data_IF_055653651599
#
_entry.id   IF_055653651599
#
_cell.length_a   1.000
_cell.length_b   1.000
_cell.length_c   1.000
_cell.angle_alpha   90.00
_cell.angle_beta   90.00
_cell.angle_gamma   90.00
#
_symmetry.space_group_name_H-M   'P 1'
#
loop_
_entity.id
_entity.type
_entity.pdbx_description
1 polymer ?
#
# COMPACT_ATOMS: atom_id res chain seq x y z
N UNK A 1 -30.14 -13.76 -15.75
CA UNK A 1 -31.23 -12.76 -15.28
C UNK A 1 -29.91 -11.79 -15.45
N UNK A 2 -30.06 -10.17 -15.48
CA UNK A 2 -28.49 -9.23 -14.46
C UNK A 2 -29.81 -9.34 -13.48
N UNK A 3 -28.36 -8.75 -12.64
CA UNK A 3 -28.25 -8.86 -11.34
C UNK A 3 -27.50 -7.03 -10.95
N UNK A 4 -28.70 -7.01 -9.74
CA UNK A 4 -28.52 -5.07 -9.29
C UNK A 4 -27.24 -4.92 -8.61
N UNK A 5 -26.62 -4.72 -8.85
CA UNK A 5 -25.23 -4.34 -7.66
C UNK A 5 -25.57 -3.04 -7.20
N UNK A 6 -25.21 -2.95 -5.55
CA UNK A 6 -25.17 -1.04 -4.64
C UNK A 6 -23.89 -1.24 -4.75
N UNK A 7 -23.22 -0.50 -5.11
CA UNK A 7 -21.05 -0.52 -4.37
C UNK A 7 -21.19 1.22 -3.44
N UNK A 8 -20.93 1.09 -2.16
CA UNK A 8 -21.49 1.96 -1.28
C UNK A 8 -19.78 2.02 -0.87
N UNK A 9 -19.00 3.58 -0.57
CA UNK A 9 -18.17 3.64 -0.45
C UNK A 9 -18.01 4.53 1.19
N UNK A 10 -16.15 4.72 1.25
CA UNK A 10 -16.16 5.27 2.44
C UNK A 10 -16.50 7.10 2.62
N UNK A 11 -16.86 7.47 1.61
CA UNK A 11 -17.17 9.04 1.50
C UNK A 11 -19.03 8.67 1.21
N UNK A 12 -19.79 8.13 1.57
CA UNK A 12 -20.94 7.98 1.78
C UNK A 12 -21.67 7.57 0.97
N UNK A 13 -21.21 7.80 -0.63
CA UNK A 13 -21.84 7.64 -1.41
C UNK A 13 -22.15 6.24 -2.12
N UNK A 14 -23.01 5.92 -2.61
CA UNK A 14 -23.39 4.66 -3.63
C UNK A 14 -24.13 4.80 -5.35
N UNK A 15 -23.23 3.54 -5.65
CA UNK A 15 -23.62 3.76 -6.70
C UNK A 15 -24.49 2.18 -7.43
N UNK A 16 -24.98 2.23 -7.86
CA UNK A 16 -26.24 1.27 -8.86
C UNK A 16 -26.11 1.10 -10.06
N UNK A 17 -25.65 -0.38 -9.92
CA UNK A 17 -24.68 -0.64 -11.42
C UNK A 17 -25.50 -1.93 -11.98
N UNK A 18 -25.22 -2.76 -13.06
CA UNK A 18 -26.32 -3.98 -13.22
C UNK A 18 -25.23 -4.76 -13.41
N UNK A 19 -24.62 -6.00 -13.25
CA UNK A 19 -24.14 -7.36 -13.76
C UNK A 19 -24.75 -8.34 -14.63
N UNK A 20 -24.08 -8.67 -15.98
CA UNK A 20 -25.02 -9.70 -16.36
C UNK A 20 -24.26 -11.10 -15.87
N UNK A 21 -24.79 -12.42 -16.33
CA UNK A 21 -24.65 -13.50 -15.99
C UNK A 21 -22.83 -13.95 -16.41
N UNK A 22 -22.62 -13.99 -14.95
CA UNK A 22 -21.43 -14.57 -15.44
C UNK A 22 -20.12 -13.60 -15.24
N UNK A 23 -20.52 -12.56 -15.01
CA UNK A 23 -19.78 -11.33 -14.95
C UNK A 23 -18.71 -10.58 -13.65
N UNK A 24 -17.78 -10.77 -14.03
CA UNK A 24 -17.02 -9.82 -13.03
C UNK A 24 -17.40 -8.73 -12.05
N UNK A 25 -17.55 -8.42 -10.96
CA UNK A 25 -17.36 -7.47 -10.06
C UNK A 25 -16.85 -5.92 -10.75
N UNK A 26 -15.95 -6.50 -10.69
CA UNK A 26 -14.59 -5.42 -11.70
C UNK A 26 -15.06 -5.34 -13.08
N UNK A 27 -15.45 -5.96 -13.81
CA UNK A 27 -15.94 -5.74 -15.13
C UNK A 27 -17.13 -5.29 -15.62
N UNK A 28 -18.20 -5.14 -14.55
CA UNK A 28 -19.75 -5.01 -14.56
C UNK A 28 -18.97 -3.12 -14.10
N UNK A 29 -18.57 -3.14 -13.14
CA UNK A 29 -18.10 -1.76 -12.92
C UNK A 29 -17.56 -0.97 -13.44
N UNK A 30 -16.61 -1.31 -14.22
CA UNK A 30 -15.59 -0.56 -15.65
C UNK A 30 -16.70 -0.53 -16.88
N UNK A 31 -17.18 -1.29 -17.09
CA UNK A 31 -17.99 -0.79 -17.92
C UNK A 31 -18.98 -0.38 -18.17
N UNK A 32 -19.68 -0.02 -16.68
CA UNK A 32 -20.44 1.49 -16.76
C UNK A 32 -20.01 2.39 -15.68
N UNK A 33 -18.10 2.80 -16.33
CA UNK A 33 -17.63 4.16 -16.26
C UNK A 33 -16.99 3.96 -14.53
N UNK A 34 -16.89 3.08 -13.43
CA UNK A 34 -16.75 2.70 -12.32
C UNK A 34 -15.36 1.86 -12.43
N UNK A 35 -14.24 2.75 -12.52
CA UNK A 35 -12.99 1.96 -12.34
C UNK A 35 -12.38 1.30 -10.89
N UNK A 36 -12.96 0.84 -10.24
CA UNK A 36 -12.58 0.17 -9.22
C UNK A 36 -11.05 0.37 -8.76
N UNK A 37 -10.22 0.79 -8.34
CA UNK A 37 -9.13 0.54 -7.87
C UNK A 37 -8.82 -0.98 -8.18
N UNK A 38 -7.58 -1.26 -8.54
CA UNK A 38 -6.96 -2.76 -9.37
C UNK A 38 -5.50 -2.40 -9.55
N UNK A 39 -4.80 -3.50 -9.09
CA UNK A 39 -3.33 -3.50 -9.60
C UNK A 39 -3.07 -4.30 -10.44
N UNK A 40 -3.29 -6.49 -10.27
CA UNK A 40 -2.94 -7.28 -10.96
C UNK A 40 -4.16 -7.94 -11.98
N UNK A 41 -5.56 -7.69 -11.20
CA UNK A 41 -6.26 -9.00 -11.59
C UNK A 41 -6.34 -10.05 -11.57
N UNK A 42 -5.36 -10.63 -10.24
CA UNK A 42 -5.40 -12.50 -10.58
C UNK A 42 -5.65 -12.21 -9.42
N UNK A 43 -6.02 -12.07 -8.44
CA UNK A 43 -6.77 -12.48 -7.38
C UNK A 43 -5.38 -12.17 -6.37
N UNK A 44 -4.29 -11.63 -6.15
CA UNK A 44 -3.04 -12.02 -5.76
C UNK A 44 -2.44 -10.08 -4.47
N UNK A 45 -3.02 -9.34 -5.79
CA UNK A 45 -2.32 -8.09 -5.01
C UNK A 45 -3.46 -7.01 -3.65
N UNK A 46 -4.25 -7.90 -3.91
CA UNK A 46 -5.54 -7.08 -2.48
C UNK A 46 -6.52 -5.46 -3.07
N UNK A 47 -6.04 -5.17 -3.79
CA UNK A 47 -5.97 -3.64 -4.08
C UNK A 47 -7.68 -3.57 -3.93
N UNK A 48 -7.84 -4.37 -5.15
CA UNK A 48 -9.84 -4.63 -5.38
C UNK A 48 -10.17 -4.67 -4.20
N UNK A 49 -10.07 -4.72 -2.96
CA UNK A 49 -10.70 -5.10 -1.72
C UNK A 49 -11.93 -4.60 -1.55
N UNK A 50 -12.84 -5.41 -0.94
CA UNK A 50 -14.26 -4.85 -0.19
C UNK A 50 -14.72 -5.70 0.16
N UNK A 51 -16.04 -5.47 0.86
CA UNK A 51 -17.21 -6.14 1.55
C UNK A 51 -18.54 -6.53 0.85
N UNK A 52 -18.63 -8.16 0.83
CA UNK A 52 -20.52 -8.11 0.61
C UNK A 52 -21.11 -7.81 1.90
N UNK A 53 -22.17 -7.07 1.55
CA UNK A 53 -22.72 -6.76 2.76
C UNK A 53 -23.97 -7.88 2.69
N UNK A 54 -24.58 -7.82 1.27
CA UNK A 54 -25.68 -8.71 1.24
C UNK A 54 -25.72 -9.09 0.07
N UNK A 55 -26.09 -10.47 -0.73
CA UNK A 55 -26.76 -11.14 -1.39
C UNK A 55 -25.67 -12.49 -1.68
N UNK A 56 -25.60 -13.29 -3.19
CA UNK A 56 -25.21 -14.40 -3.38
C UNK A 56 -23.95 -14.06 -3.99
N UNK A 57 -22.83 -14.48 -3.94
CA UNK A 57 -21.56 -14.40 -5.06
C UNK A 57 -20.46 -15.23 -4.92
N UNK A 58 -19.72 -15.89 -5.73
CA UNK A 58 -18.57 -17.14 -5.85
C UNK A 58 -17.21 -16.14 -6.21
N UNK A 59 -16.18 -16.61 -5.78
CA UNK A 59 -14.88 -16.10 -6.01
C UNK A 59 -14.19 -17.07 -6.72
N UNK A 60 -13.61 -16.92 -8.50
CA UNK A 60 -12.82 -17.71 -9.19
C UNK A 60 -11.89 -18.31 -8.62
N UNK A 61 -10.81 -17.40 -7.81
CA UNK A 61 -9.65 -17.68 -6.82
C UNK A 61 -9.22 -16.52 -6.13
N UNK A 62 -8.71 -16.68 -5.35
CA UNK A 62 -8.13 -15.56 -4.00
C UNK A 62 -6.93 -15.89 -3.44
N UNK A 63 -6.06 -15.56 -3.78
CA UNK A 63 -4.62 -15.63 -2.95
C UNK A 63 -5.03 -16.05 -1.59
N UNK A 64 -4.35 -16.29 -0.81
CA UNK A 64 -4.68 -16.49 0.88
C UNK A 64 -3.75 -15.38 1.25
N UNK A 65 -2.66 -15.13 1.10
CA UNK A 65 -1.81 -13.76 1.23
C UNK A 65 -2.93 -12.64 0.65
N UNK A 66 -3.72 -12.54 -0.24
CA UNK A 66 -4.79 -11.75 -0.99
C UNK A 66 -5.92 -11.21 0.26
N UNK A 67 -6.41 -12.41 0.77
CA UNK A 67 -7.59 -12.70 1.91
C UNK A 67 -7.40 -13.82 2.83
N UNK A 68 -7.21 -13.79 3.40
CA UNK A 68 -7.03 -14.66 4.80
C UNK A 68 -8.25 -15.53 4.69
N UNK A 69 -8.69 -17.09 5.15
CA UNK A 69 -9.90 -17.82 5.47
C UNK A 69 -10.52 -17.26 6.48
N UNK A 70 -10.28 -16.35 7.13
CA UNK A 70 -11.08 -15.38 8.21
C UNK A 70 -11.97 -14.40 7.39
N UNK A 71 -11.24 -13.77 6.75
CA UNK A 71 -11.04 -12.49 5.83
C UNK A 71 -12.91 -13.14 4.60
N UNK A 72 -12.80 -14.15 4.29
CA UNK A 72 -13.29 -14.48 3.55
C UNK A 72 -14.71 -15.40 3.83
N UNK A 73 -14.55 -15.83 5.51
CA UNK A 73 -15.74 -15.99 6.35
C UNK A 73 -16.65 -15.09 6.78
N UNK A 74 -15.65 -13.91 6.89
CA UNK A 74 -16.21 -12.37 7.07
C UNK A 74 -16.65 -11.34 5.69
N UNK A 75 -16.75 -12.24 4.47
CA UNK A 75 -17.59 -12.16 3.06
C UNK A 75 -16.29 -11.03 2.87
N UNK A 76 -15.18 -10.43 3.25
CA UNK A 76 -14.49 -9.84 2.01
C UNK A 76 -14.10 -10.68 0.42
N UNK A 77 -14.35 -9.93 -0.28
CA UNK A 77 -14.32 -10.12 -1.67
C UNK A 77 -13.12 -9.56 -2.47
N UNK A 78 -12.83 -9.88 -3.15
CA UNK A 78 -11.64 -9.05 -4.42
C UNK A 78 -12.55 -9.01 -5.64
N UNK A 79 -12.89 -7.70 -6.00
CA UNK A 79 -13.54 -7.50 -6.93
C UNK A 79 -13.32 -8.23 -8.27
N UNK A 80 -12.47 -8.28 -8.58
CA UNK A 80 -11.43 -8.64 -10.25
C UNK A 80 -11.72 -10.33 -10.22
N UNK A 81 -12.18 -11.22 -8.95
CA UNK A 81 -12.62 -12.21 -8.98
C UNK A 81 -14.07 -12.77 -8.49
N UNK A 82 -14.39 -11.64 -8.19
CA UNK A 82 -15.96 -11.69 -7.68
C UNK A 82 -16.94 -12.25 -8.94
N UNK A 83 -17.86 -12.87 -8.65
CA UNK A 83 -18.75 -12.58 -9.65
C UNK A 83 -20.53 -12.90 -8.88
N UNK A 84 -21.35 -12.25 -9.17
CA UNK A 84 -22.53 -12.58 -8.18
C UNK A 84 -23.71 -13.46 -9.36
N UNK A 85 -24.76 -13.98 -8.19
CA UNK A 85 -25.82 -15.20 -8.65
C UNK A 85 -27.00 -14.51 -7.95
N UNK A 86 -26.89 -13.35 -6.99
CA UNK A 86 -28.13 -12.47 -7.05
C UNK A 86 -27.74 -11.22 -7.21
N UNK A 87 -28.75 -10.07 -6.86
CA UNK A 87 -28.51 -8.50 -6.49
C UNK A 87 -27.82 -8.77 -5.01
N UNK A 88 -26.56 -7.89 -4.93
CA UNK A 88 -26.17 -8.00 -4.17
C UNK A 88 -25.18 -6.28 -3.69
N UNK A 89 -25.10 -6.06 -2.27
CA UNK A 89 -24.28 -4.78 -1.86
C UNK A 89 -22.73 -5.09 -1.37
N UNK A 90 -22.44 -4.15 -1.75
CA UNK A 90 -20.62 -4.25 -1.66
C UNK A 90 -20.31 -2.67 -0.77
N UNK A 91 -19.03 -3.27 0.15
CA UNK A 91 -18.54 -1.71 0.39
C UNK A 91 -17.30 -1.76 0.39
N UNK A 92 -17.43 -0.91 -0.25
CA UNK A 92 -15.26 -0.81 -0.25
C UNK A 92 -14.75 0.88 -0.13
N UNK A 93 -14.04 0.36 0.68
CA UNK A 93 -13.34 1.14 2.26
C UNK A 93 -12.33 2.26 1.40
N UNK A 94 -12.60 2.60 -0.21
CA UNK A 94 -11.92 3.89 -0.47
C UNK A 94 -13.04 4.81 -0.91
N UNK A 95 -12.79 5.84 -1.02
CA UNK A 95 -13.82 7.10 -1.80
C UNK A 95 -13.92 6.99 -3.25
N UNK A 96 -15.13 7.11 -3.62
CA UNK A 96 -15.91 6.98 -4.69
C UNK A 96 -15.14 7.81 -5.47
N UNK A 97 -14.55 9.12 -5.60
CA UNK A 97 -13.56 9.93 -6.35
C UNK A 97 -12.58 9.05 -6.60
N UNK A 98 -11.94 8.39 -6.08
CA UNK A 98 -10.81 7.01 -6.47
C UNK A 98 -11.26 6.47 -7.92
N UNK A 99 -12.82 6.17 -8.11
CA UNK A 99 -13.41 5.51 -8.95
C UNK A 99 -13.85 6.24 -10.34
N UNK A 100 -13.30 7.70 -10.48
CA UNK A 100 -13.66 8.19 -11.44
C UNK A 100 -12.92 8.59 -12.55
N UNK A 101 -11.43 8.29 -11.92
CA UNK A 101 -10.67 8.21 -13.31
C UNK A 101 -9.97 7.09 -13.89
N UNK A 102 -9.15 7.21 -15.24
CA UNK A 102 -9.15 6.73 -16.13
C UNK A 102 -7.32 5.81 -15.69
N UNK A 103 -7.57 4.94 -14.92
CA UNK A 103 -6.29 4.31 -14.28
C UNK A 103 -5.10 5.49 -14.47
N UNK A 104 -4.39 4.87 -14.13
CA UNK A 104 -3.02 5.85 -13.45
C UNK A 104 -2.48 6.30 -14.77
N UNK A 105 -1.62 7.86 -14.70
CA UNK A 105 -1.66 8.47 -15.53
C UNK A 105 -0.03 7.81 -16.01
N UNK A 106 0.44 7.60 -17.97
CA UNK A 106 1.60 7.69 -18.06
C UNK A 106 2.23 8.62 -18.19
N UNK A 107 3.42 9.18 -17.79
CA UNK A 107 4.18 9.88 -17.29
C UNK A 107 5.87 9.64 -17.70
N UNK A 108 6.77 10.51 -18.07
CA UNK A 108 7.80 10.53 -18.36
C UNK A 108 8.68 11.27 -17.08
N UNK A 109 9.94 10.54 -16.56
CA UNK A 109 10.38 11.40 -15.22
C UNK A 109 12.01 10.89 -15.47
N UNK A 110 12.86 12.09 -14.87
CA UNK A 110 14.18 12.07 -14.16
C UNK A 110 14.45 11.51 -13.69
N UNK A 111 15.40 10.95 -13.60
CA UNK A 111 16.85 10.27 -12.15
C UNK A 111 17.30 11.53 -11.80
N UNK A 112 16.73 12.44 -10.81
CA UNK A 112 17.66 13.13 -9.97
C UNK A 112 18.95 12.96 -9.21
N UNK A 113 18.40 11.58 -8.46
CA UNK A 113 19.27 11.34 -7.33
C UNK A 113 19.19 9.87 -7.03
N UNK A 114 20.54 9.23 -6.59
CA UNK A 114 20.32 7.50 -6.20
C UNK A 114 21.11 7.52 -5.05
N UNK A 115 20.72 6.86 -3.91
CA UNK A 115 21.54 6.40 -2.94
C UNK A 115 21.33 5.13 -2.87
N UNK A 116 22.34 4.02 -2.39
CA UNK A 116 22.75 3.13 -1.70
C UNK A 116 23.14 3.16 -0.66
N UNK A 117 21.94 1.99 -0.15
CA UNK A 117 21.77 2.36 1.54
C UNK A 117 22.75 1.43 2.22
N UNK A 118 22.17 0.23 1.42
CA UNK A 118 23.00 -0.92 2.14
C UNK A 118 23.18 -2.08 0.57
N UNK A 119 23.37 -3.13 0.59
CA UNK A 119 23.56 -4.47 -0.65
C UNK A 119 22.27 -4.37 -0.85
N UNK A 120 20.96 -3.98 0.05
CA UNK A 120 19.63 -4.85 0.14
C UNK A 120 18.50 -3.65 -0.07
N UNK A 121 18.94 -2.22 -0.10
CA UNK A 121 18.14 -1.11 0.22
C UNK A 121 19.00 -0.22 -0.56
N UNK A 122 18.09 0.88 -1.82
CA UNK A 122 18.17 2.34 -2.11
C UNK A 122 17.65 3.50 -2.13
N UNK A 123 17.49 4.07 -2.37
CA UNK A 123 16.47 5.47 -2.62
C UNK A 123 16.74 5.96 -3.36
N UNK A 124 15.31 5.89 -4.54
CA UNK A 124 15.27 6.23 -6.14
C UNK A 124 14.64 7.88 -5.92
N UNK A 125 15.69 9.00 -6.26
CA UNK A 125 15.24 10.28 -6.70
C UNK A 125 14.32 10.71 -8.01
N UNK A 126 13.41 10.88 -8.11
CA UNK A 126 12.77 11.27 -9.90
C UNK A 126 12.23 12.42 -9.71
N UNK A 127 12.14 13.20 -10.83
CA UNK A 127 11.53 14.46 -11.17
C UNK A 127 10.37 14.28 -12.34
N UNK A 128 9.45 14.00 -12.15
CA UNK A 128 8.07 13.81 -12.63
C UNK A 128 7.97 14.93 -14.03
N UNK A 129 7.65 14.74 -15.99
CA UNK A 129 7.33 15.60 -16.00
C UNK A 129 6.03 16.22 -16.63
N UNK A 130 5.55 17.34 -16.66
CA UNK A 130 4.56 17.88 -16.60
C UNK A 130 4.28 18.59 -15.29
N UNK A 131 2.26 18.74 -15.46
CA UNK A 131 1.77 19.00 -14.52
C UNK A 131 2.24 18.41 -12.55
N UNK A 132 2.14 18.63 -11.43
CA UNK A 132 2.35 18.09 -10.29
C UNK A 132 1.20 16.43 -10.43
N UNK A 133 2.08 15.95 -9.79
CA UNK A 133 1.13 14.53 -9.73
C UNK A 133 0.56 14.24 -8.46
N UNK A 134 -0.89 14.33 -8.46
CA UNK A 134 -2.19 14.33 -7.12
C UNK A 134 -1.53 12.89 -6.80
N UNK A 135 -1.56 12.64 -5.58
CA UNK A 135 -1.44 11.52 -5.01
C UNK A 135 -2.02 11.48 -3.43
N UNK A 136 -2.37 10.42 -2.76
CA UNK A 136 -2.67 10.28 -1.65
C UNK A 136 -1.58 10.09 -0.96
N UNK A 137 -0.85 10.10 0.61
CA UNK A 137 0.39 9.88 1.33
C UNK A 137 0.18 7.79 1.25
N UNK A 138 0.99 7.14 0.86
CA UNK A 138 0.73 5.53 1.11
C UNK A 138 0.58 4.91 0.00
N UNK A 139 -0.02 5.65 -1.26
CA UNK A 139 -0.25 5.29 -2.84
C UNK A 139 1.17 5.01 -3.36
N UNK A 140 1.05 4.49 -4.80
CA UNK A 140 2.48 4.03 -5.36
C UNK A 140 2.41 4.21 -6.84
N UNK A 141 3.62 4.33 -7.20
CA UNK A 141 3.71 4.39 -9.14
C UNK A 141 4.08 3.17 -8.87
N UNK A 142 3.86 2.72 -10.63
CA UNK A 142 4.58 2.14 -11.04
C UNK A 142 6.02 2.33 -11.76
N UNK A 143 7.33 1.77 -11.62
CA UNK A 143 8.07 2.70 -12.63
C UNK A 143 8.41 1.04 -13.41
N UNK A 144 8.55 1.64 -14.58
CA UNK A 144 9.04 0.92 -16.18
C UNK A 144 10.37 0.55 -15.64
N UNK A 145 11.47 -0.57 -15.55
CA UNK A 145 12.48 -0.94 -15.16
C UNK A 145 13.10 -0.55 -16.89
N UNK A 146 14.02 0.49 -16.99
CA UNK A 146 15.29 0.82 -18.26
C UNK A 146 15.70 0.00 -19.07
N UNK A 147 15.11 -0.15 -20.15
CA UNK A 147 16.11 -1.58 -21.24
C UNK A 147 14.90 -2.78 -21.11
N UNK A 148 13.89 -2.77 -20.49
CA UNK A 148 12.97 -3.47 -20.55
C UNK A 148 11.31 -3.52 -20.21
N UNK A 149 10.62 -3.89 -20.57
CA UNK A 149 8.55 -4.35 -20.72
C UNK A 149 8.50 -4.40 -19.14
N UNK A 150 9.05 -4.76 -17.98
CA UNK A 150 8.93 -5.12 -16.75
C UNK A 150 8.92 -3.68 -16.05
N UNK A 151 7.27 -3.67 -15.21
CA UNK A 151 6.77 -2.77 -14.75
C UNK A 151 7.18 -3.08 -12.98
N UNK A 152 7.19 -2.50 -12.10
CA UNK A 152 7.48 -2.61 -11.04
C UNK A 152 6.53 -1.55 -9.95
N UNK A 153 5.71 -1.94 -9.02
CA UNK A 153 4.87 -1.14 -7.50
C UNK A 153 6.09 -0.60 -7.03
N UNK A 154 6.45 0.66 -6.43
CA UNK A 154 6.90 1.75 -5.69
C UNK A 154 6.20 2.64 -5.12
N UNK A 155 5.72 2.30 -4.03
CA UNK A 155 5.43 3.35 -2.70
C UNK A 155 6.22 4.40 -2.70
N UNK A 156 5.06 6.18 -2.99
CA UNK A 156 5.74 7.00 -2.89
C UNK A 156 6.35 7.02 -1.22
N UNK A 157 7.36 7.71 -1.17
CA UNK A 157 7.91 7.88 -0.05
C UNK A 157 8.06 9.77 0.58
N UNK A 158 7.33 9.75 -0.43
CA UNK A 158 7.04 11.44 0.27
C UNK A 158 5.43 12.19 -0.20
N UNK A 159 5.57 13.58 0.05
CA UNK A 159 4.05 13.88 -0.40
C UNK A 159 3.96 15.17 -1.70
N UNK A 160 3.10 15.00 -2.31
CA UNK A 160 3.11 15.65 -3.71
C UNK A 160 3.54 16.89 -3.48
N UNK A 161 4.20 17.68 -4.29
CA UNK A 161 5.08 19.22 -4.09
C UNK A 161 4.83 19.23 -5.65
N UNK A 162 5.14 20.73 -5.83
CA UNK A 162 5.10 21.56 -7.02
C UNK A 162 6.43 21.03 -8.31
N UNK A 163 7.42 20.85 -7.45
CA UNK A 163 8.47 21.10 -8.37
C UNK A 163 8.55 19.34 -8.66
N UNK A 164 6.90 18.34 -8.61
CA UNK A 164 6.95 16.82 -8.83
C UNK A 164 8.14 16.24 -8.83
N UNK A 165 8.77 16.10 -7.46
CA UNK A 165 9.73 15.19 -6.90
C UNK A 165 9.17 14.24 -5.88
N UNK A 166 9.54 12.60 -6.49
CA UNK A 166 9.48 11.94 -6.51
C UNK A 166 10.66 10.56 -5.96
N UNK A 167 10.49 9.91 -4.24
CA UNK A 167 11.38 9.46 -3.92
C UNK A 167 10.71 8.02 -3.56
N UNK A 168 11.26 7.00 -3.69
CA UNK A 168 10.94 5.78 -3.50
C UNK A 168 11.81 5.20 -2.73
N UNK A 169 11.47 4.04 -1.88
CA UNK A 169 12.92 3.27 -0.83
C UNK A 169 12.70 1.34 -1.53
N UNK A 170 13.52 1.59 -2.36
CA UNK A 170 13.30 0.33 -3.10
C UNK A 170 14.02 -0.89 -2.41
N UNK A 171 13.94 -1.89 -2.07
CA UNK A 171 14.37 -3.43 -1.71
C UNK A 171 14.89 -3.86 -2.63
N UNK A 172 16.53 -4.25 -2.76
CA UNK A 172 17.23 -4.94 -3.97
C UNK A 172 17.30 -6.10 -3.57
N UNK A 173 16.31 -6.70 -4.38
CA UNK A 173 16.36 -8.87 -4.60
C UNK A 173 17.92 -8.76 -5.02
N UNK A 174 18.68 -10.20 -5.23
CA UNK A 174 19.83 -10.54 -5.76
C UNK A 174 19.74 -10.73 -7.36
N UNK A 175 18.69 -11.20 -7.28
CA UNK A 175 18.73 -11.05 -9.35
C UNK A 175 17.10 -10.15 -9.62
N UNK A 176 16.93 -9.33 -8.89
CA UNK A 176 16.19 -8.35 -9.04
C UNK A 176 16.03 -7.38 -10.59
N UNK A 177 15.69 -7.62 -11.64
CA UNK A 177 15.67 -6.27 -12.47
C UNK A 177 15.86 -5.06 -12.19
N UNK A 178 14.85 -4.84 -11.54
CA UNK A 178 15.03 -3.21 -10.98
C UNK A 178 16.57 -2.97 -10.21
N UNK A 179 16.92 -3.65 -9.73
CA UNK A 179 18.03 -4.16 -8.38
C UNK A 179 19.32 -3.63 -9.30
N UNK A 180 18.92 -4.88 -10.49
CA UNK A 180 20.34 -4.74 -11.37
C UNK A 180 20.07 -2.92 -12.29
N UNK A 181 19.18 -2.45 -12.73
CA UNK A 181 19.34 -1.16 -13.59
C UNK A 181 19.68 -0.49 -12.22
N UNK A 182 19.28 -0.61 -10.62
CA UNK A 182 19.97 0.32 -10.04
C UNK A 182 21.85 0.79 -9.97
N UNK A 183 21.96 -0.21 -9.53
CA UNK A 183 23.20 -0.51 -9.22
C UNK A 183 24.31 -0.18 -10.21
N UNK A 184 23.75 -1.18 -11.32
CA UNK A 184 24.86 -0.81 -12.30
C UNK A 184 24.71 0.34 -13.30
N UNK A 185 23.37 0.65 -13.82
CA UNK A 185 23.42 1.42 -14.65
C UNK A 185 22.82 3.07 -14.58
N UNK A 186 21.99 3.12 -13.85
CA UNK A 186 21.09 4.20 -12.84
C UNK A 186 21.99 5.46 -12.65
N UNK A 187 21.53 6.25 -13.33
CA UNK A 187 22.41 7.85 -13.20
C UNK A 187 21.32 8.80 -12.70
N UNK A 188 21.74 10.36 -12.55
CA UNK A 188 21.17 11.47 -12.97
C UNK A 188 21.22 11.46 -13.89
N UNK A 189 20.21 12.04 -14.98
CA UNK A 189 19.76 12.74 -16.25
C UNK A 189 18.99 11.32 -16.66
N UNK A 190 19.19 10.38 -16.58
CA UNK A 190 18.05 9.04 -16.94
C UNK A 190 16.75 9.14 -17.36
N UNK A 191 16.06 8.73 -18.10
CA UNK A 191 14.73 8.65 -18.07
C UNK A 191 14.22 7.76 -17.56
N UNK A 192 13.04 7.85 -17.43
CA UNK A 192 12.17 6.44 -16.61
C UNK A 192 10.74 6.65 -16.94
N UNK A 193 9.80 5.94 -17.30
CA UNK A 193 9.25 5.85 -17.23
C UNK A 193 7.74 5.61 -16.18
N UNK A 194 6.45 6.15 -15.53
CA UNK A 194 6.05 5.60 -14.46
C UNK A 194 4.53 5.49 -14.82
N UNK A 195 3.53 5.02 -14.35
CA UNK A 195 2.10 5.00 -14.15
C UNK A 195 1.61 5.41 -12.67
N UNK A 196 1.19 6.31 -12.77
CA UNK A 196 0.74 6.75 -11.17
C UNK A 196 -0.94 7.66 -11.12
N UNK A 197 -1.31 7.58 -10.19
CA UNK A 197 -1.69 7.40 -8.92
C UNK A 197 -1.89 5.97 -8.72
N UNK A 198 -1.59 4.33 -7.92
CA UNK A 198 -2.02 3.70 -7.57
C UNK A 198 -2.12 3.29 -5.78
N UNK A 199 -3.41 2.84 -5.48
CA UNK A 199 -3.33 1.94 -4.43
C UNK A 199 -4.43 2.68 -3.97
N UNK A 200 -4.97 1.74 -2.95
CA UNK A 200 -6.23 1.82 -1.91
C UNK A 200 -5.64 2.38 -0.20
N UNK A 201 -4.63 2.18 -0.40
CA UNK A 201 -3.73 2.21 1.37
C UNK A 201 -3.01 3.63 1.12
N UNK A 202 -3.79 4.23 2.10
CA UNK A 202 -3.20 5.88 2.19
C UNK A 202 -4.27 6.18 3.60
N UNK A 203 -3.58 6.90 3.90
CA UNK A 203 -3.84 7.60 5.42
C UNK A 203 -5.71 8.09 5.52
N UNK A 204 -6.34 7.71 6.19
CA UNK A 204 -7.26 7.98 6.16
C UNK A 204 -7.97 9.20 7.14
N UNK A 205 -9.06 9.71 6.66
CA UNK A 205 -8.82 11.05 8.32
C UNK A 205 -9.03 10.35 9.60
N UNK A 206 -7.85 11.38 10.42
CA UNK A 206 -7.03 10.67 11.36
C UNK A 206 -8.38 11.23 12.72
N UNK A 207 -8.92 10.43 13.34
CA UNK A 207 -10.46 10.87 14.15
C UNK A 207 -9.64 9.80 15.76
N UNK A 208 -8.31 8.50 15.60
CA UNK A 208 -8.13 7.69 16.71
C UNK A 208 -6.92 7.70 16.52
N UNK A 209 -6.27 7.33 17.19
CA UNK A 209 -4.81 7.24 17.62
C UNK A 209 -4.56 5.89 16.71
N UNK A 210 -3.11 6.17 15.78
CA UNK A 210 -2.31 5.62 14.94
C UNK A 210 -1.09 4.94 15.30
N UNK A 211 -1.44 3.46 14.85
CA UNK A 211 -0.41 2.48 14.90
C UNK A 211 0.50 1.57 13.66
N UNK A 212 1.48 2.37 13.42
CA UNK A 212 1.65 2.24 11.89
C UNK A 212 3.12 1.21 12.14
N UNK A 213 2.83 0.61 11.07
CA UNK A 213 3.66 -1.02 11.06
C UNK A 213 4.91 -1.19 9.55
N UNK A 214 6.01 -0.40 9.83
CA UNK A 214 7.14 -0.53 8.87
C UNK A 214 7.48 -1.82 8.62
N UNK A 215 8.08 -2.59 7.53
CA UNK A 215 8.68 -3.58 7.84
C UNK A 215 9.57 -3.29 6.03
N UNK A 216 11.03 -3.35 6.46
CA UNK A 216 12.02 -2.81 5.62
C UNK A 216 11.40 -1.37 4.59
N UNK A 217 11.59 -1.17 3.34
CA UNK A 217 11.17 -0.86 2.25
C UNK A 217 9.71 -0.27 2.61
N UNK A 218 8.56 -0.76 3.31
CA UNK A 218 7.66 -0.35 3.49
C UNK A 218 7.34 0.89 4.91
N UNK A 219 8.54 1.01 5.00
CA UNK A 219 8.82 2.78 5.46
C UNK A 219 8.48 3.98 4.47
N UNK A 220 8.52 3.81 3.24
CA UNK A 220 7.86 4.32 2.16
C UNK A 220 6.63 5.11 2.53
N UNK A 221 5.89 4.01 2.36
CA UNK A 221 3.97 4.46 2.92
C UNK A 221 3.45 5.33 3.58
N UNK A 222 4.56 5.45 5.41
CA UNK A 222 4.91 5.89 6.12
C UNK A 222 4.93 7.74 6.20
N UNK A 223 6.41 7.78 5.41
CA UNK A 223 7.03 8.98 5.08
C UNK A 223 6.11 9.78 5.09
N UNK A 224 5.73 9.93 3.74
CA UNK A 224 4.51 11.05 2.88
C UNK A 224 3.25 11.12 4.47
N UNK A 225 3.12 10.14 5.17
CA UNK A 225 1.66 10.63 6.11
C UNK A 225 2.15 11.53 7.16
N UNK A 226 3.27 10.92 7.45
CA UNK A 226 4.35 11.75 8.86
C UNK A 226 4.64 12.75 8.11
N UNK A 227 4.83 13.24 7.35
CA UNK A 227 5.24 14.59 6.72
C UNK A 227 4.29 15.59 6.69
N UNK A 228 3.06 15.06 6.26
CA UNK A 228 1.45 15.45 5.96
C UNK A 228 1.10 15.87 7.39
N UNK A 229 1.23 15.27 8.44
CA UNK A 229 1.01 15.52 9.89
C UNK A 229 1.93 16.40 9.99
N UNK A 230 3.26 16.37 10.01
CA UNK A 230 4.21 17.46 10.81
C UNK A 230 3.74 18.89 10.04
N UNK A 231 3.89 19.05 8.89
CA UNK A 231 3.35 20.24 8.28
C UNK A 231 1.82 20.96 8.61
N UNK A 232 1.48 20.01 9.30
CA UNK A 232 0.15 20.42 9.80
C UNK A 232 0.00 20.76 11.83
N UNK A 233 1.25 20.50 12.07
CA UNK A 233 1.48 20.49 13.35
C UNK A 233 1.16 19.58 14.18
N UNK A 234 0.62 18.26 13.84
CA UNK A 234 0.15 17.08 14.16
C UNK A 234 -1.34 16.27 13.87
N UNK A 235 -1.75 15.57 14.15
CA UNK A 235 -3.06 14.91 13.90
C UNK A 235 -4.15 15.06 14.76
N UNK A 236 -4.01 15.17 16.06
CA UNK A 236 -4.77 16.12 17.25
C UNK A 236 -5.21 14.05 17.88
N UNK A 237 -4.02 13.01 17.45
CA UNK A 237 -4.45 11.85 18.10
C UNK A 237 -2.32 10.89 18.39
N UNK A 238 -2.54 10.31 19.43
CA UNK A 238 -1.13 9.77 19.40
C UNK A 238 -1.02 8.97 18.27
N UNK A 239 0.42 8.81 18.14
CA UNK A 239 1.19 8.02 16.89
C UNK A 239 1.89 7.36 16.95
N UNK A 240 1.97 5.81 16.92
CA UNK A 240 3.28 4.84 17.25
C UNK A 240 3.65 4.37 15.90
N UNK A 241 4.69 4.61 15.70
CA UNK A 241 5.65 3.80 14.90
C UNK A 241 6.57 2.71 14.73
N UNK A 242 6.19 1.66 14.73
CA UNK A 242 7.31 0.23 14.44
C UNK A 242 7.53 0.11 13.25
N UNK A 243 9.21 0.34 13.13
CA UNK A 243 10.21 0.19 11.75
C UNK A 243 11.31 -0.99 12.13
N UNK A 244 10.32 -2.42 11.29
CA UNK A 244 11.32 -3.19 11.54
C UNK A 244 12.28 -3.43 9.94
N UNK A 245 13.49 -4.02 10.80
CA UNK A 245 14.43 -4.24 9.25
C UNK A 245 15.16 -5.47 9.22
N UNK A 246 16.07 -6.07 8.49
CA UNK A 246 16.62 -7.70 9.03
C UNK A 246 17.92 -7.56 9.28
N UNK A 247 18.55 -6.38 9.24
CA UNK A 247 19.66 -5.99 9.30
C UNK A 247 20.11 -3.94 9.90
N UNK A 248 20.53 -3.99 11.07
CA UNK A 248 20.91 -2.79 10.96
C UNK A 248 21.03 -1.38 9.98
N UNK A 249 22.24 -1.93 8.89
CA UNK A 249 22.65 -1.42 7.70
C UNK A 249 21.66 -0.93 6.79
N UNK A 250 20.08 -1.85 6.62
CA UNK A 250 19.26 -1.56 5.78
C UNK A 250 18.10 -0.25 6.51
N UNK A 251 18.57 0.38 7.52
CA UNK A 251 18.01 1.44 7.92
C UNK A 251 18.01 2.73 7.10
N UNK A 252 16.97 3.41 6.57
CA UNK A 252 16.87 4.82 5.77
C UNK A 252 15.93 5.44 6.56
N UNK A 253 16.39 6.84 6.40
CA UNK A 253 15.75 7.77 6.66
C UNK A 253 15.17 8.09 7.97
N UNK A 254 15.75 7.16 8.77
CA UNK A 254 16.10 7.75 10.63
C UNK A 254 15.96 9.18 10.76
N UNK A 255 16.39 10.46 9.63
CA UNK A 255 16.51 11.81 10.10
C UNK A 255 15.25 12.50 9.95
N UNK A 256 14.74 12.13 9.15
CA UNK A 256 13.11 12.20 8.98
C UNK A 256 12.38 11.62 9.79
N UNK A 257 12.09 10.31 10.69
CA UNK A 257 11.35 9.97 11.03
C UNK A 257 11.99 11.22 13.11
N UNK A 258 12.65 10.98 12.99
CA UNK A 258 13.17 12.12 14.01
C UNK A 258 12.89 13.68 13.92
N UNK A 259 12.91 14.28 12.56
CA UNK A 259 12.33 15.61 12.16
C UNK A 259 10.67 15.69 13.01
N UNK A 260 10.01 14.41 12.01
CA UNK A 260 8.49 14.45 12.25
C UNK A 260 8.24 14.22 14.05
N UNK A 261 9.72 13.42 14.81
CA UNK A 261 9.12 13.23 16.23
C UNK A 261 9.61 14.84 16.89
N UNK A 262 9.81 15.61 16.05
CA UNK A 262 10.11 17.06 17.06
C UNK A 262 8.86 18.19 16.18
N UNK A 263 8.48 17.38 15.10
CA UNK A 263 6.81 18.31 15.27
C UNK A 263 5.63 17.91 15.12
N UNK A 264 5.50 16.27 15.60
CA UNK A 264 3.87 15.75 15.62
C UNK A 264 4.12 15.56 17.39
N UNK A 265 3.19 16.46 17.92
CA UNK A 265 2.60 15.71 19.05
C UNK A 265 2.41 14.35 19.30
N UNK A 266 2.73 13.77 20.44
CA UNK A 266 2.59 12.63 20.98
C UNK A 266 3.21 11.58 19.98
N UNK A 267 4.01 11.86 18.64
CA UNK A 267 4.84 10.95 17.89
C UNK A 267 5.77 10.74 18.59
N UNK A 268 5.60 8.83 18.33
CA UNK A 268 7.65 8.40 18.72
C UNK A 268 7.56 6.88 17.62
N UNK A 269 8.38 6.52 17.58
CA UNK A 269 8.62 5.58 16.54
C UNK A 269 10.23 4.27 17.20
N UNK A 270 10.07 2.95 16.93
CA UNK A 270 10.57 2.06 17.35
C UNK A 270 11.03 0.90 16.13
N UNK A 271 12.13 1.51 16.44
CA UNK A 271 13.43 0.53 15.53
C UNK A 271 13.64 -0.93 16.03
N UNK A 272 12.79 -2.11 15.23
CA UNK A 272 13.16 -3.43 15.38
C UNK A 272 13.66 -3.83 14.36
N UNK A 273 15.48 -4.61 14.99
CA UNK A 273 16.19 -5.42 13.67
C UNK A 273 16.34 -6.66 14.34
N UNK A 274 15.86 -7.74 13.10
CA UNK A 274 15.11 -8.68 13.87
C UNK A 274 16.84 -10.01 13.59
N UNK A 275 17.92 -9.50 13.24
CA UNK A 275 19.41 -10.28 12.59
C UNK A 275 20.08 -9.27 12.92
N UNK A 276 20.17 -8.89 14.16
CA UNK A 276 20.99 -7.41 14.46
C UNK A 276 22.73 -7.35 14.54
N UNK A 277 23.54 -7.06 13.96
CA UNK A 277 25.01 -7.00 14.99
C UNK A 277 25.70 -6.72 16.10
N UNK A 278 26.41 -7.81 16.36
CA UNK A 278 27.20 -7.85 17.84
C UNK A 278 26.74 -5.99 18.27
N UNK A 279 27.40 -5.24 17.97
CA UNK A 279 26.72 -3.73 18.28
C UNK A 279 25.41 -3.56 18.63
N UNK A 280 24.67 -4.15 17.94
CA UNK A 280 23.14 -3.63 18.30
C UNK A 280 22.56 -3.16 19.51
N UNK A 281 22.29 -2.59 19.98
CA UNK A 281 21.45 -2.04 21.80
C UNK A 281 20.30 -1.99 21.62
N UNK A 282 19.60 -2.17 20.27
CA UNK A 282 17.63 -1.91 20.21
C UNK A 282 17.26 -3.00 20.60
N UNK A 283 15.64 -2.81 20.56
CA UNK A 283 15.15 -4.12 20.47
C UNK A 283 15.47 -4.96 18.83
N UNK A 284 15.64 -6.36 18.89
CA UNK A 284 15.65 -7.30 18.49
C UNK A 284 14.76 -8.34 18.62
N UNK A 285 14.61 -9.07 16.92
CA UNK A 285 13.21 -9.75 17.03
C UNK A 285 12.72 -9.56 16.00
N UNK A 286 11.11 -9.42 16.00
CA UNK A 286 10.15 -9.19 15.06
C UNK A 286 9.55 -8.62 16.14
N UNK A 287 8.33 -7.52 15.10
CA UNK A 287 7.54 -5.97 15.72
C UNK A 287 6.78 -7.03 16.42
N UNK A 288 5.61 -7.75 16.58
CA UNK A 288 4.88 -8.16 17.66
C UNK A 288 5.12 -8.27 18.69
N UNK A 289 6.32 -8.70 18.96
CA UNK A 289 7.10 -8.45 20.30
C UNK A 289 7.21 -7.60 21.35
N UNK A 290 7.72 -6.26 20.62
CA UNK A 290 7.87 -5.24 21.02
C UNK A 290 6.31 -3.40 20.84
N UNK A 291 5.17 -4.46 20.10
CA UNK A 291 4.04 -3.85 20.94
C UNK A 291 3.80 -3.25 22.02
N UNK A 292 3.76 -1.92 22.45
CA UNK A 292 2.88 -1.01 23.37
C UNK A 292 1.89 -1.54 23.99
N UNK A 293 1.60 -2.93 24.89
CA UNK A 293 0.29 -3.25 25.12
C UNK A 293 -0.81 -2.75 25.70
N UNK A 294 0.11 -1.80 26.43
CA UNK A 294 -0.66 -0.12 27.68
C UNK A 294 -1.07 0.81 26.16
N UNK A 295 -0.74 0.74 25.16
CA UNK A 295 -0.95 1.77 24.32
C UNK A 295 -2.28 1.54 23.47
N UNK A 296 -2.26 -0.06 23.19
CA UNK A 296 -3.18 -0.56 22.48
C UNK A 296 -4.17 -0.60 23.35
N UNK A 297 -4.11 -0.94 24.51
CA UNK A 297 -5.31 -1.38 25.80
C UNK A 297 -6.19 0.06 26.02
N UNK A 298 -5.53 1.45 25.43
CA UNK A 298 -6.08 2.92 26.03
C UNK A 298 -7.88 2.80 25.79
N UNK A 299 -8.20 1.97 24.03
CA UNK A 299 -9.22 2.26 23.81
C UNK A 299 -9.31 2.08 21.69
N UNK A 300 -10.41 2.62 21.28
CA UNK A 300 -9.84 2.20 19.79
C UNK A 300 -9.36 2.80 19.02
N UNK A 301 -8.75 1.72 18.11
CA UNK A 301 -7.19 2.83 17.64
C UNK A 301 -7.52 2.18 16.03
N UNK A 302 -6.31 2.88 14.98
CA UNK A 302 -6.40 2.59 13.68
C UNK A 302 -4.78 2.31 13.34
N UNK A 303 -4.94 0.77 13.05
CA UNK A 303 -3.60 0.41 12.63
C UNK A 303 -3.62 0.09 10.91
N UNK A 304 -2.06 0.80 10.45
CA UNK A 304 -1.36 0.55 9.54
C UNK A 304 -0.58 -0.30 9.08
N UNK A 305 -0.05 -1.13 8.34
CA UNK A 305 0.76 -2.16 8.24
C UNK A 305 0.89 -2.01 6.12
N UNK A 306 2.30 -1.89 6.00
CA UNK A 306 3.23 -1.98 4.73
C UNK A 306 4.62 -2.92 4.65
N UNK A 307 4.65 -3.82 4.22
CA UNK A 307 5.67 -3.87 3.62
C UNK A 307 5.64 -6.13 3.32
N UNK A 308 6.78 -6.60 3.72
CA UNK A 308 7.06 -7.91 3.01
C UNK A 308 5.65 -9.06 3.92
N UNK A 309 4.83 -9.71 3.24
CA UNK A 309 3.62 -10.46 3.38
C UNK A 309 3.83 -11.33 5.06
N UNK A 310 5.22 -12.08 5.47
CA UNK A 310 5.59 -12.61 6.59
C UNK A 310 4.94 -11.59 7.87
N UNK A 311 5.69 -10.29 7.71
CA UNK A 311 5.08 -8.95 8.52
C UNK A 311 4.19 -8.88 8.64
N UNK A 312 3.03 -8.61 8.07
CA UNK A 312 2.07 -8.45 8.28
C UNK A 312 1.49 -9.36 8.21
N UNK A 313 1.48 -10.52 7.93
CA UNK A 313 0.68 -11.99 8.29
C UNK A 313 1.02 -12.14 9.94
N UNK A 314 2.52 -11.90 10.46
CA UNK A 314 3.05 -12.10 12.25
C UNK A 314 2.15 -11.05 12.63
N UNK A 315 1.66 -9.70 12.26
CA UNK A 315 0.88 -8.59 12.95
C UNK A 315 -0.30 -9.57 13.30
N UNK A 316 -1.42 -9.75 12.04
CA UNK A 316 -2.46 -9.97 12.21
C UNK A 316 -2.56 -11.60 13.10
N UNK A 317 -1.72 -12.21 13.14
CA UNK A 317 -1.58 -13.38 14.25
C UNK A 317 -1.51 -12.89 15.50
N UNK A 318 -0.52 -11.99 15.83
CA UNK A 318 -0.32 -11.40 17.32
C UNK A 318 -1.78 -10.87 17.35
N UNK A 319 -2.49 -9.97 16.93
CA UNK A 319 -3.54 -9.66 16.92
C UNK A 319 -5.06 -10.60 17.29
N UNK A 320 -4.93 -11.46 16.88
CA UNK A 320 -6.21 -12.37 16.61
C UNK A 320 -6.59 -13.27 18.37
N UNK A 321 -5.55 -13.68 19.09
CA UNK A 321 -5.70 -14.20 20.12
C UNK A 321 -6.47 -13.22 21.27
N UNK A 322 -6.15 -11.82 20.94
CA UNK A 322 -5.61 -10.75 21.98
C UNK A 322 -7.52 -9.90 22.25
N UNK A 323 -7.87 -9.89 23.21
CA UNK A 323 -8.58 -9.60 23.43
C UNK A 323 -8.94 -7.33 23.52
N UNK A 324 -8.18 -7.06 22.48
CA UNK A 324 -8.35 -5.45 21.98
C UNK A 324 -9.43 -4.98 22.04
N UNK A 325 -9.23 -3.16 22.26
CA UNK A 325 -10.24 -2.74 21.85
C UNK A 325 -10.51 -2.50 20.55
N UNK A 326 -11.75 -2.33 19.92
CA UNK A 326 -11.95 -2.23 18.48
C UNK A 326 -10.92 -1.58 17.57
N UNK A 327 -10.47 -1.93 16.67
CA UNK A 327 -9.50 -1.66 15.58
C UNK A 327 -9.63 -1.54 14.37
N UNK A 328 -9.24 -0.49 13.63
CA UNK A 328 -9.28 -0.84 12.38
C UNK A 328 -8.05 -1.45 11.35
N UNK A 329 -7.82 -2.19 10.43
CA UNK A 329 -6.31 -2.98 9.67
C UNK A 329 -6.23 -2.17 8.57
N UNK A 330 -5.40 -1.39 7.95
CA UNK A 330 -4.94 -1.27 6.62
C UNK A 330 -3.79 -1.57 6.62
N UNK A 331 -3.71 -2.96 5.42
CA UNK A 331 -2.59 -3.81 5.21
C UNK A 331 -2.15 -3.14 3.83
N UNK A 332 -0.85 -3.20 3.59
CA UNK A 332 -0.58 -3.42 1.86
C UNK A 332 0.61 -4.19 1.97
N UNK A 333 0.98 -4.95 1.10
CA UNK A 333 1.88 -6.18 1.11
C UNK A 333 2.38 -6.13 -0.39
N UNK A 334 3.88 -5.89 0.21
CA UNK A 334 4.57 -6.13 -0.89
C UNK A 334 5.17 -7.41 -1.36
N UNK A 335 4.49 -7.74 -2.27
CA UNK A 335 4.66 -8.96 -3.46
C UNK A 335 5.08 -8.91 -4.24
N UNK A 336 6.22 -10.26 -4.57
CA UNK A 336 7.10 -10.24 -5.57
C UNK A 336 6.08 -10.55 -7.25
N UNK A 337 6.59 -9.70 -7.71
CA UNK A 337 6.23 -8.98 -9.22
C UNK A 337 5.57 -10.47 -9.79
N UNK A 338 5.08 -10.88 -10.16
CA UNK A 338 4.59 -11.52 -11.32
C UNK A 338 4.41 -10.91 -13.24
N UNK A 339 5.54 -12.01 -13.96
CA UNK A 339 4.97 -10.98 -15.41
C UNK A 339 3.77 -10.85 -15.86
N UNK A 340 3.50 -9.68 -16.34
CA UNK A 340 1.98 -9.45 -17.08
C UNK A 340 1.84 -10.15 -17.89
N UNK A 341 0.10 -10.50 -17.44
CA UNK A 341 -0.56 -11.62 -18.55
C UNK A 341 -0.39 -10.42 -19.95
N UNK A 342 0.28 -11.00 -21.01
CA UNK A 342 -0.26 -10.42 -22.28
C UNK A 342 -1.42 -10.00 -22.59
N UNK A 343 -2.03 -8.41 -23.07
CA UNK A 343 -3.66 -8.01 -23.35
C UNK A 343 -3.32 -9.22 -24.51
N UNK A 344 -4.29 -10.12 -24.66
CA UNK A 344 -5.29 -10.68 -25.72
C UNK A 344 -5.43 -9.87 -26.78
N UNK A 345 -4.77 -9.91 -28.10
CA UNK A 345 -5.43 -9.09 -28.86
C UNK A 345 -6.46 -9.16 -29.07
N UNK A 346 -7.85 -8.30 -29.09
CA UNK A 346 -8.93 -8.19 -29.84
C UNK A 346 -9.03 -8.34 -30.84
N UNK A 347 -9.09 -10.01 -31.43
CA UNK A 347 -9.20 -10.05 -33.03
C UNK A 347 -10.82 -10.09 -33.00
#
# INVERSE_FOLDING_TARGET
MSHTLALSFADGKTLFLSARPGELLLDAARRQGVNLPMDCREGVCGTCRGRCESGRYRQDYVDEEALTPLELRERMVLACQTRVDSDAAFYFDFASAQCTAAGGEVRQAVVTGLEQVSDGTAVLHLAAEGAPLRFLPGQYARLRVPGTDQWRAYSFANLPNPENQLQFLIRLLPDGVMGHFLRETCRPGMPVELEAPFGSFYLRQVERPLVMVAGGTGLSAFLGMLEGMAGEGGCGQPVRLYYGVNREQDLCEIARLEACRAQIPDFDYRIVVSTPGAGWQGPAGFIPAHFDEGFLARGPFDMYLCGPPPMVDAVKAWLAPRALPEHRLYAEKFLHSHPRPQAQGAG
#
